data_IF_568751153026
#
_entry.id   IF_568751153026
#
_cell.length_a   1.000
_cell.length_b   1.000
_cell.length_c   1.000
_cell.angle_alpha   90.00
_cell.angle_beta   90.00
_cell.angle_gamma   90.00
#
_symmetry.space_group_name_H-M   'P 1'
#
loop_
_entity.id
_entity.type
_entity.pdbx_description
1 polymer ?
#
# COMPACT_ATOMS: atom_id res chain seq x y z
N UNK A 1 32.36 0.97 -0.70
CA UNK A 1 31.42 0.90 0.02
C UNK A 1 30.90 1.75 0.24
N UNK A 2 29.76 2.44 -0.50
CA UNK A 2 28.61 3.69 -0.01
C UNK A 2 27.56 2.90 0.39
N UNK A 3 27.14 3.78 1.87
CA UNK A 3 25.93 3.13 2.71
C UNK A 3 24.71 4.48 2.55
N UNK A 4 23.97 4.03 1.96
CA UNK A 4 22.78 4.48 2.18
C UNK A 4 21.97 4.89 3.14
N UNK A 5 22.09 5.70 4.32
CA UNK A 5 20.95 5.49 5.68
C UNK A 5 19.62 6.05 5.53
N UNK A 6 19.00 6.05 6.33
CA UNK A 6 17.14 6.24 6.30
C UNK A 6 17.23 7.56 5.89
N UNK A 7 17.90 8.52 6.51
CA UNK A 7 17.82 10.02 5.86
C UNK A 7 17.95 10.61 4.40
N UNK A 8 19.12 9.34 3.97
CA UNK A 8 19.53 9.47 2.67
C UNK A 8 18.70 8.62 1.98
N UNK A 9 17.81 7.77 1.79
CA UNK A 9 17.17 7.04 1.46
C UNK A 9 15.86 7.85 0.72
N UNK A 10 15.29 8.53 2.29
CA UNK A 10 14.38 9.03 2.52
C UNK A 10 14.75 10.16 1.38
N UNK A 11 15.72 11.21 1.44
CA UNK A 11 16.24 12.35 -0.27
C UNK A 11 15.81 11.82 -1.43
N UNK A 12 16.32 10.58 -1.40
CA UNK A 12 16.54 9.57 -2.49
C UNK A 12 14.83 9.14 -3.14
N UNK A 13 14.32 8.52 -2.36
CA UNK A 13 12.60 8.51 -2.79
C UNK A 13 12.05 9.61 -3.01
N UNK A 14 11.10 9.98 -3.94
CA UNK A 14 10.21 11.23 -4.09
C UNK A 14 8.99 10.52 -3.13
N UNK A 15 8.26 11.66 -2.44
CA UNK A 15 7.32 10.88 -1.94
C UNK A 15 5.68 10.23 -1.89
N UNK A 16 6.98 8.87 -2.32
CA UNK A 16 5.74 7.90 -2.92
C UNK A 16 5.83 6.90 -1.69
N UNK A 17 4.07 6.22 -1.14
CA UNK A 17 4.86 5.61 0.24
C UNK A 17 4.66 6.44 1.47
N UNK A 18 4.02 5.94 2.51
CA UNK A 18 3.91 6.50 4.00
C UNK A 18 5.24 6.19 4.89
N UNK A 19 5.97 6.71 4.03
CA UNK A 19 7.61 6.13 4.54
C UNK A 19 8.25 7.57 5.72
N UNK A 20 8.60 6.81 6.89
CA UNK A 20 9.00 7.96 7.56
C UNK A 20 10.15 7.40 8.58
N UNK A 21 10.59 8.77 9.39
CA UNK A 21 12.26 8.38 9.65
C UNK A 21 12.16 8.01 11.23
N UNK A 22 12.01 6.99 11.82
CA UNK A 22 11.77 6.40 13.54
C UNK A 22 12.91 5.89 13.43
N UNK A 23 13.26 5.68 14.81
CA UNK A 23 14.43 5.34 16.00
C UNK A 23 13.68 3.94 16.44
N UNK A 24 13.85 3.00 15.92
CA UNK A 24 13.89 1.58 16.17
C UNK A 24 14.86 1.08 17.33
N UNK A 25 15.02 0.39 18.03
CA UNK A 25 16.10 -0.76 18.82
C UNK A 25 17.18 0.79 18.68
N UNK A 26 17.11 1.88 19.12
CA UNK A 26 17.99 3.03 19.27
C UNK A 26 18.55 3.35 17.50
N UNK A 27 18.40 2.83 16.68
CA UNK A 27 19.21 2.80 15.01
C UNK A 27 17.95 3.68 14.19
N UNK A 28 17.95 4.90 13.62
CA UNK A 28 17.44 4.96 12.78
C UNK A 28 16.99 4.29 11.75
N UNK A 29 15.24 4.10 11.25
CA UNK A 29 14.83 3.55 10.30
C UNK A 29 14.06 4.41 9.53
N UNK A 30 14.02 3.49 7.65
CA UNK A 30 13.11 4.15 7.18
C UNK A 30 11.75 3.26 7.08
N UNK A 31 11.00 3.77 7.61
CA UNK A 31 10.08 2.99 8.60
C UNK A 31 8.19 2.58 7.70
N UNK A 32 7.26 2.29 7.93
CA UNK A 32 6.01 2.39 7.70
C UNK A 32 5.46 1.02 8.10
N UNK A 33 3.99 1.21 8.72
CA UNK A 33 3.09 0.22 8.59
C UNK A 33 2.19 -0.57 7.61
N UNK A 34 2.41 0.50 6.45
CA UNK A 34 1.65 -0.23 5.19
C UNK A 34 2.15 -0.89 4.55
N UNK A 35 1.08 -2.10 4.29
CA UNK A 35 1.65 -3.26 3.20
C UNK A 35 1.56 -2.41 2.16
N UNK A 36 2.30 -2.59 0.83
CA UNK A 36 2.28 -1.96 -0.31
C UNK A 36 3.18 -0.67 -0.36
N UNK A 37 3.51 -0.50 0.07
CA UNK A 37 4.25 1.04 0.55
C UNK A 37 5.47 1.01 -0.21
N UNK A 38 6.10 1.58 -1.19
CA UNK A 38 7.21 1.10 -2.31
C UNK A 38 8.33 1.92 -2.59
N UNK A 39 9.40 1.81 -2.41
CA UNK A 39 10.90 2.85 -3.24
C UNK A 39 11.26 2.45 -4.37
N UNK A 40 11.34 3.39 -4.63
CA UNK A 40 12.06 3.40 -6.35
C UNK A 40 13.09 4.45 -6.46
N UNK A 41 13.94 3.53 -7.24
CA UNK A 41 15.23 4.65 -7.17
C UNK A 41 16.12 3.91 -8.35
N UNK A 42 16.91 4.89 -9.19
CA UNK A 42 17.73 4.22 -10.05
C UNK A 42 19.42 4.09 -9.48
N UNK A 43 19.77 2.88 -9.69
CA UNK A 43 21.19 2.56 -10.20
C UNK A 43 22.17 2.67 -10.85
N UNK A 44 23.10 3.38 -10.78
CA UNK A 44 24.17 3.70 -11.83
C UNK A 44 25.33 3.31 -11.24
N UNK A 45 25.98 2.52 -12.37
CA UNK A 45 26.96 1.86 -12.05
C UNK A 45 27.39 0.43 -11.23
N UNK A 46 26.12 -0.17 -10.26
CA UNK A 46 26.20 -0.95 -9.48
C UNK A 46 26.50 -2.14 -10.18
N UNK A 47 27.19 -2.78 -9.61
CA UNK A 47 26.87 -4.27 -9.68
C UNK A 47 25.78 -5.05 -9.16
N UNK A 48 25.99 -4.72 -7.81
CA UNK A 48 25.35 -5.54 -6.72
C UNK A 48 24.95 -4.34 -5.54
N UNK A 49 23.97 -4.25 -5.01
CA UNK A 49 23.58 -3.76 -3.85
C UNK A 49 22.90 -4.80 -2.65
N UNK A 50 22.94 -4.54 -1.52
CA UNK A 50 22.56 -5.27 -0.17
C UNK A 50 21.42 -4.52 0.09
N UNK A 51 20.07 -5.00 0.40
CA UNK A 51 19.41 -3.97 1.45
C UNK A 51 19.23 -4.06 2.85
N UNK A 52 19.44 -3.97 4.01
CA UNK A 52 19.22 -4.16 5.07
C UNK A 52 18.35 -3.99 5.80
N UNK A 53 17.38 -4.77 6.44
CA UNK A 53 16.50 -4.21 7.29
C UNK A 53 16.40 -4.68 8.78
N UNK A 54 15.75 -4.31 9.62
CA UNK A 54 15.05 -4.94 10.59
C UNK A 54 14.23 -5.84 10.74
N UNK A 55 13.86 -6.99 11.59
CA UNK A 55 12.80 -7.93 11.91
C UNK A 55 12.31 -7.31 12.74
N UNK A 56 11.32 -6.47 12.70
CA UNK A 56 10.83 -5.54 13.60
C UNK A 56 9.23 -6.11 13.35
N UNK A 57 8.65 -7.87 13.34
CA UNK A 57 7.68 -8.06 13.69
C UNK A 57 7.13 -8.29 15.04
N UNK A 58 6.12 -8.87 15.29
CA UNK A 58 5.37 -9.36 16.58
C UNK A 58 6.15 -10.50 16.45
N UNK A 59 6.81 -11.34 17.78
CA UNK A 59 7.48 -12.71 18.11
C UNK A 59 6.81 -13.46 17.67
N UNK A 60 5.40 -13.51 17.51
CA UNK A 60 4.38 -14.78 17.13
C UNK A 60 3.89 -14.81 15.60
N UNK A 61 4.19 -13.27 15.05
CA UNK A 61 3.81 -13.60 13.56
C UNK A 61 4.85 -14.33 12.43
N UNK A 62 4.68 -14.61 11.28
CA UNK A 62 5.53 -15.17 10.81
C UNK A 62 6.50 -14.00 10.02
N UNK A 63 7.08 -13.98 9.47
CA UNK A 63 8.53 -13.65 9.14
C UNK A 63 7.59 -11.81 8.06
N UNK A 64 7.83 -11.16 8.24
CA UNK A 64 7.45 -10.12 7.37
C UNK A 64 8.54 -9.90 6.18
N UNK A 65 7.94 -9.82 4.86
CA UNK A 65 8.28 -9.96 3.78
C UNK A 65 8.41 -8.29 2.49
N UNK A 66 9.69 -8.67 2.11
CA UNK A 66 9.60 -7.54 1.01
C UNK A 66 9.95 -8.20 -0.33
N UNK A 67 8.96 -7.14 -1.01
CA UNK A 67 9.20 -7.80 -2.45
C UNK A 67 10.64 -7.12 -3.17
N UNK A 68 10.84 -7.27 -4.07
CA UNK A 68 11.83 -6.35 -5.25
C UNK A 68 11.78 -6.54 -6.71
N UNK A 69 11.59 -6.09 -7.90
CA UNK A 69 12.20 -6.37 -9.19
C UNK A 69 13.47 -5.13 -9.37
N UNK A 70 13.76 -5.57 -10.58
CA UNK A 70 14.75 -4.57 -11.66
C UNK A 70 13.60 -4.16 -13.13
N UNK A 71 13.82 -3.33 -13.37
CA UNK A 71 13.31 -2.58 -15.13
C UNK A 71 11.31 -3.60 -15.05
N UNK A 72 10.67 -3.33 -14.05
CA UNK A 72 9.80 -4.06 -14.40
C UNK A 72 9.32 -5.58 -14.14
N UNK A 73 10.49 -6.17 -14.26
CA UNK A 73 10.62 -7.48 -14.33
C UNK A 73 9.60 -8.20 -13.31
N UNK A 74 9.78 -9.73 -13.60
CA UNK A 74 8.83 -10.60 -12.02
C UNK A 74 9.37 -10.26 -11.13
N UNK A 75 8.62 -9.98 -9.18
CA UNK A 75 8.92 -10.04 -8.17
C UNK A 75 9.46 -10.98 -7.52
N UNK A 76 10.78 -10.79 -7.10
CA UNK A 76 11.05 -11.47 -5.93
C UNK A 76 10.93 -11.13 -4.59
N UNK A 77 10.84 -12.42 -3.35
CA UNK A 77 10.49 -12.01 -2.24
C UNK A 77 11.28 -12.41 -1.27
N UNK A 78 11.75 -11.44 -0.11
CA UNK A 78 12.53 -11.87 0.73
C UNK A 78 11.73 -11.34 2.27
N UNK A 79 12.69 -12.63 2.94
CA UNK A 79 12.28 -13.01 4.53
C UNK A 79 13.31 -11.37 5.38
N UNK A 80 12.33 -10.81 6.02
CA UNK A 80 13.00 -9.71 6.89
C UNK A 80 14.04 -10.41 8.52
N UNK A 81 13.32 -11.84 8.44
CA UNK A 81 14.23 -12.36 9.41
C UNK A 81 15.75 -12.65 9.07
N UNK A 82 15.77 -12.57 7.52
CA UNK A 82 17.40 -12.43 7.00
C UNK A 82 18.21 -11.54 7.64
N UNK A 83 17.61 -10.45 7.74
CA UNK A 83 18.05 -9.03 7.71
C UNK A 83 18.59 -8.41 7.00
N UNK A 84 19.34 -9.01 5.71
CA UNK A 84 19.56 -8.22 4.37
C UNK A 84 19.45 -9.74 3.39
N UNK A 85 19.19 -8.99 2.04
CA UNK A 85 19.76 -9.59 1.41
C UNK A 85 20.25 -8.85 -0.20
N UNK A 86 20.32 -9.56 -0.94
CA UNK A 86 21.27 -8.65 -2.16
C UNK A 86 20.37 -8.75 -3.50
N UNK A 87 20.80 -7.74 -4.62
CA UNK A 87 20.37 -7.36 -5.47
C UNK A 87 21.18 -7.25 -6.86
N UNK A 88 21.18 -8.12 -7.35
CA UNK A 88 22.48 -8.83 -8.00
C UNK A 88 21.62 -7.48 -9.87
N UNK A 89 22.21 -6.35 -9.92
CA UNK A 89 21.66 -5.61 -10.88
C UNK A 89 22.30 -5.07 -12.44
N UNK A 90 24.04 -6.08 -12.41
CA UNK A 90 24.56 -5.81 -13.31
C UNK A 90 25.39 -4.16 -13.41
N UNK A 91 26.19 -4.36 -14.95
CA UNK A 91 26.89 -3.05 -14.91
C UNK A 91 26.01 -1.87 -15.71
N UNK A 92 24.54 -2.13 -15.90
CA UNK A 92 23.82 -1.37 -16.90
C UNK A 92 22.88 -0.36 -15.78
N UNK A 93 22.50 1.02 -16.01
CA UNK A 93 21.39 1.65 -15.05
C UNK A 93 20.35 1.40 -15.09
N UNK A 94 19.58 0.77 -13.82
CA UNK A 94 18.25 -0.07 -13.51
C UNK A 94 17.19 0.47 -12.70
N UNK A 95 16.18 0.86 -12.88
CA UNK A 95 15.64 0.79 -11.97
C UNK A 95 14.83 -0.64 -10.81
N UNK A 96 15.43 -0.46 -9.96
CA UNK A 96 14.83 -0.63 -8.73
C UNK A 96 13.83 -0.14 -7.51
N UNK A 97 12.92 -1.23 -7.95
CA UNK A 97 11.74 -1.16 -7.02
C UNK A 97 11.47 -2.21 -5.54
N UNK A 98 11.20 -1.89 -4.57
CA UNK A 98 11.06 -2.54 -3.52
C UNK A 98 9.57 -2.36 -2.61
N UNK A 99 9.10 -3.23 -2.76
CA UNK A 99 7.81 -3.06 -1.77
C UNK A 99 7.23 -3.96 -0.40
N UNK A 100 6.94 -3.75 0.22
CA UNK A 100 6.68 -3.71 1.94
C UNK A 100 5.10 -4.85 1.23
N UNK A 101 5.64 -6.47 1.14
CA UNK A 101 5.12 -7.22 0.84
C UNK A 101 4.40 -8.42 1.64
N UNK A 102 4.56 -8.41 2.69
CA UNK A 102 3.76 -9.43 3.63
C UNK A 102 4.22 -8.86 5.48
N UNK A 103 3.00 -9.53 5.69
CA UNK A 103 2.77 -8.70 7.16
C UNK A 103 2.00 -9.66 7.89
N UNK A 104 1.55 -9.38 9.29
CA UNK A 104 0.75 -10.16 10.54
C UNK A 104 -0.22 -9.51 10.69
N UNK A 105 -1.52 -9.76 10.92
CA UNK A 105 -3.10 -8.61 11.44
C UNK A 105 -1.97 -9.20 13.62
N UNK A 106 -1.60 -9.96 13.57
CA UNK A 106 -0.95 -9.86 14.70
C UNK A 106 0.35 -8.52 15.26
N UNK A 107 0.70 -8.25 14.25
CA UNK A 107 1.94 -6.99 13.92
C UNK A 107 0.88 -5.92 14.83
N UNK A 108 0.89 -5.55 15.97
CA UNK A 108 0.55 -4.25 16.87
C UNK A 108 1.22 -3.23 15.60
N UNK A 109 0.88 -2.61 14.82
CA UNK A 109 1.41 -1.61 13.98
C UNK A 109 1.05 -0.38 14.24
N UNK A 110 0.01 -0.21 15.17
CA UNK A 110 -0.85 1.35 15.90
C UNK A 110 0.12 1.97 17.20
N UNK A 111 -0.05 0.86 17.75
CA UNK A 111 0.53 0.98 19.27
C UNK A 111 1.93 0.55 19.45
N UNK A 112 2.29 -0.71 18.68
CA UNK A 112 3.84 -1.14 19.46
C UNK A 112 4.73 -1.08 18.67
N UNK A 113 5.39 -0.64 17.44
CA UNK A 113 6.03 -0.25 17.34
C UNK A 113 6.52 -0.96 15.68
N UNK A 114 5.93 -2.23 15.79
CA UNK A 114 5.52 -3.31 14.94
C UNK A 114 5.26 -2.80 13.35
N UNK A 115 5.99 -3.55 12.64
CA UNK A 115 6.02 -2.67 11.01
C UNK A 115 7.63 -2.85 10.39
N UNK A 116 7.22 -2.33 9.04
CA UNK A 116 8.74 -2.67 8.26
C UNK A 116 9.54 -1.36 8.32
N UNK A 117 11.04 -1.89 8.63
CA UNK A 117 11.83 -0.86 8.94
C UNK A 117 13.44 -1.48 7.91
N UNK A 118 13.44 -0.60 7.11
CA UNK A 118 14.64 -0.42 5.98
C UNK A 118 16.03 0.52 6.71
N UNK A 119 16.86 -0.24 7.44
CA UNK A 119 18.05 0.33 7.98
C UNK A 119 18.96 1.04 6.90
N UNK A 120 19.25 0.67 6.07
CA UNK A 120 20.08 0.93 5.05
C UNK A 120 20.02 0.03 3.39
N UNK A 121 20.26 0.80 2.61
CA UNK A 121 20.94 -0.07 1.24
C UNK A 121 22.66 0.06 1.21
N UNK A 122 23.47 -0.42 0.86
CA UNK A 122 25.17 -0.77 0.73
C UNK A 122 25.19 -0.80 -0.65
N UNK A 123 25.79 0.22 -1.35
CA UNK A 123 26.72 -0.13 -2.62
C UNK A 123 28.23 -0.36 -2.59
N UNK A 124 28.81 -1.62 -3.74
CA UNK A 124 30.02 -1.13 -2.90
C UNK A 124 30.57 0.17 -4.16
N UNK A 125 30.24 0.13 -5.28
CA UNK A 125 30.85 0.83 -6.57
C UNK A 125 29.26 1.39 -7.02
N UNK A 126 29.72 2.85 -7.39
CA UNK A 126 28.42 3.74 -8.21
C UNK A 126 27.11 4.07 -7.38
N UNK A 127 26.23 4.82 -7.92
CA UNK A 127 25.36 5.16 -6.82
C UNK A 127 24.15 4.87 -6.92
N UNK A 128 23.24 5.10 -6.04
CA UNK A 128 21.97 5.49 -6.23
C UNK A 128 21.12 6.75 -6.56
N UNK A 129 20.12 7.11 -7.39
CA UNK A 129 19.27 8.08 -7.53
C UNK A 129 18.58 8.15 -7.68
N UNK A 130 17.45 8.97 -7.25
CA UNK A 130 15.82 9.24 -7.40
C UNK A 130 15.68 8.62 -8.69
N UNK A 131 14.31 8.09 -9.18
CA UNK A 131 13.84 7.61 -9.73
C UNK A 131 12.65 8.89 -10.51
N UNK A 132 12.75 9.17 -11.68
CA UNK A 132 11.65 9.88 -12.59
C UNK A 132 10.64 9.95 -12.17
N UNK A 133 10.16 11.14 -12.14
CA UNK A 133 8.48 11.00 -11.43
C UNK A 133 7.56 10.23 -11.94
N UNK A 134 6.52 9.69 -11.70
CA UNK A 134 5.24 8.83 -12.68
C UNK A 134 3.94 9.25 -11.90
N UNK A 135 2.78 9.11 -12.56
CA UNK A 135 1.71 9.51 -11.89
C UNK A 135 1.38 8.49 -10.75
N UNK A 136 1.34 9.46 -9.19
CA UNK A 136 0.51 8.89 -8.32
C UNK A 136 -1.25 8.50 -7.80
N UNK A 137 -1.40 7.09 -7.13
CA UNK A 137 -2.71 7.39 -6.88
C UNK A 137 -2.51 6.53 -5.36
N UNK A 138 -3.51 7.98 -4.56
CA UNK A 138 -3.75 7.53 -3.58
C UNK A 138 -4.72 6.20 -3.46
N UNK A 139 -4.67 4.96 -2.98
CA UNK A 139 -5.34 3.93 -2.45
C UNK A 139 -6.22 4.12 -0.72
N UNK A 140 -7.20 4.32 -0.50
CA UNK A 140 -7.53 4.27 0.72
C UNK A 140 -8.55 3.43 1.02
N UNK A 141 -8.49 2.12 1.87
CA UNK A 141 -8.87 0.46 2.10
C UNK A 141 -8.86 -0.12 2.90
N UNK A 142 -9.15 -1.13 2.65
CA UNK A 142 -8.56 -2.43 3.79
C UNK A 142 -7.82 -3.54 3.05
N UNK A 143 -7.98 -5.00 3.99
CA UNK A 143 -7.45 -5.95 3.72
C UNK A 143 -7.39 -6.15 1.91
N UNK A 144 -8.58 -5.99 1.12
CA UNK A 144 -8.37 -6.32 -0.54
C UNK A 144 -7.98 -5.52 -1.18
N UNK A 145 -7.26 -3.89 -0.89
CA UNK A 145 -6.25 -2.92 -1.17
C UNK A 145 -5.23 -3.07 -0.65
N UNK A 146 -5.56 -3.35 0.57
CA UNK A 146 -3.33 -3.89 1.04
C UNK A 146 -3.03 -5.03 0.30
N UNK A 147 -3.64 -6.07 -0.09
CA UNK A 147 -3.21 -7.36 -0.90
C UNK A 147 -3.00 -8.30 -0.01
N UNK A 148 -4.50 -8.67 1.03
CA UNK A 148 -4.24 -9.52 1.65
C UNK A 148 -5.01 -10.62 1.19
N UNK A 149 -4.17 -12.29 1.31
CA UNK A 149 -4.72 -13.31 0.92
C UNK A 149 -5.51 -13.63 -0.70
N UNK A 150 -4.02 -13.06 -1.32
CA UNK A 150 -4.57 -13.09 -2.63
C UNK A 150 -3.81 -14.60 -3.49
N UNK A 151 -3.26 -15.40 -2.73
CA UNK A 151 -2.17 -16.51 -2.92
C UNK A 151 -2.58 -17.45 -2.10
N UNK A 152 -3.20 -17.53 -1.20
CA UNK A 152 -3.68 -18.37 -0.49
C UNK A 152 -4.23 -18.12 1.30
N UNK A 153 -3.81 -18.59 2.41
CA UNK A 153 -4.68 -17.99 3.44
C UNK A 153 -3.49 -18.20 4.57
N UNK A 154 -2.01 -18.47 4.15
CA UNK A 154 -0.85 -17.90 5.35
C UNK A 154 -1.11 -16.20 5.42
N UNK A 155 -0.87 -16.02 6.60
CA UNK A 155 -0.28 -14.59 6.93
C UNK A 155 1.08 -14.38 6.38
N UNK A 156 1.15 -13.09 5.98
CA UNK A 156 2.20 -12.15 5.48
C UNK A 156 3.04 -13.45 3.90
N UNK A 157 2.86 -14.81 4.21
CA UNK A 157 3.45 -15.42 3.11
C UNK A 157 2.59 -15.35 1.45
N UNK A 158 1.10 -15.55 1.77
CA UNK A 158 -0.12 -15.54 1.03
C UNK A 158 -0.47 -14.23 0.82
N UNK A 159 0.43 -13.03 1.35
CA UNK A 159 -0.03 -11.83 0.49
C UNK A 159 0.37 -11.04 -0.44
N UNK A 160 -0.20 -10.45 -1.25
CA UNK A 160 0.77 -10.03 -2.56
C UNK A 160 0.00 -8.57 -2.86
N UNK A 161 0.60 -7.53 -2.11
CA UNK A 161 0.50 -6.36 -2.44
C UNK A 161 0.90 -6.01 -3.92
N UNK A 162 2.09 -6.43 -4.44
CA UNK A 162 2.52 -6.49 -5.53
C UNK A 162 2.09 -7.08 -6.96
N UNK A 163 1.50 -7.92 -6.39
CA UNK A 163 0.46 -8.17 -7.80
C UNK A 163 -1.46 -8.89 -7.59
N UNK A 164 -1.68 -7.60 -6.71
CA UNK A 164 -3.24 -7.61 -6.42
C UNK A 164 -3.81 -6.65 -7.54
N UNK A 165 -4.94 -6.66 -7.20
CA UNK A 165 -5.88 -5.67 -8.34
C UNK A 165 -5.05 -3.78 -7.67
N UNK A 166 -4.37 -3.75 -7.05
CA UNK A 166 -4.34 -2.08 -7.26
C UNK A 166 -2.60 -2.26 -7.39
N UNK A 167 -1.38 -3.53 -7.37
CA UNK A 167 -0.11 -3.43 -8.07
C UNK A 167 -0.38 -3.92 -9.35
N UNK A 168 -1.35 -4.76 -9.93
CA UNK A 168 -1.59 -5.13 -11.50
C UNK A 168 -1.73 -3.65 -12.19
N UNK A 169 -3.21 -2.65 -11.89
CA UNK A 169 -3.43 -1.76 -12.42
C UNK A 169 -2.34 -0.75 -12.52
N UNK A 170 -1.50 -0.20 -11.17
CA UNK A 170 -0.48 0.55 -11.09
C UNK A 170 0.69 0.21 -12.76
N UNK A 171 1.39 -0.83 -12.35
CA UNK A 171 1.65 -1.42 -13.76
C UNK A 171 1.38 -1.06 -14.77
N UNK A 172 -0.20 -1.39 -15.24
CA UNK A 172 -0.13 -0.97 -16.32
C UNK A 172 -0.56 0.38 -16.43
N UNK A 173 -0.81 1.12 -15.89
CA UNK A 173 -0.29 2.50 -16.01
C UNK A 173 0.43 3.08 -15.99
N UNK A 174 1.64 2.37 -15.75
CA UNK A 174 2.84 3.19 -15.29
C UNK A 174 3.28 3.94 -14.50
N UNK A 175 2.04 4.12 -13.64
CA UNK A 175 2.04 4.83 -11.69
C UNK A 175 2.58 3.92 -10.66
N UNK A 176 2.81 5.08 -9.73
CA UNK A 176 3.17 4.63 -8.66
C UNK A 176 2.15 4.69 -7.59
N UNK A 177 1.82 4.40 -6.43
CA UNK A 177 1.01 4.19 -5.31
C UNK A 177 1.38 4.69 -4.05
N UNK A 178 0.40 5.28 -3.05
CA UNK A 178 0.72 5.49 -1.79
C UNK A 178 -0.61 4.54 -1.19
N UNK A 179 -0.95 3.20 -0.59
CA UNK A 179 -1.40 2.58 0.02
C UNK A 179 -1.63 3.26 1.39
N UNK A 180 -3.18 3.66 1.54
CA UNK A 180 -3.62 4.10 3.73
C UNK A 180 -4.89 3.32 3.37
N UNK A 181 -4.12 1.38 3.74
CA UNK A 181 -5.13 0.22 3.78
C UNK A 181 -4.57 -0.46 4.82
N UNK A 182 -5.46 -1.11 5.77
CA UNK A 182 -5.54 -1.96 6.86
C UNK A 182 -6.35 -2.92 7.04
N UNK A 183 -5.78 -4.22 7.09
CA UNK A 183 -6.79 -5.34 7.41
C UNK A 183 -7.95 -5.07 8.37
N UNK A 184 -9.16 -5.70 7.71
CA UNK A 184 -10.34 -5.49 8.80
C UNK A 184 -10.64 -4.14 8.38
N UNK A 185 -9.86 -3.13 8.13
CA UNK A 185 -10.63 -1.48 8.41
C UNK A 185 -11.51 -1.27 7.38
N UNK A 186 -12.58 -0.22 8.05
CA UNK A 186 -13.51 0.21 8.10
C UNK A 186 -13.83 1.69 8.23
N UNK A 187 -14.97 2.43 8.43
CA UNK A 187 -15.31 3.53 8.73
C UNK A 187 -16.06 3.45 9.86
N UNK A 188 -16.18 2.09 10.18
CA UNK A 188 -17.29 1.70 11.93
C UNK A 188 -16.32 1.15 12.09
N UNK A 189 -15.37 0.10 11.29
CA UNK A 189 -14.36 -0.98 12.02
C UNK A 189 -13.38 -0.68 12.20
N UNK A 190 -12.70 -0.79 13.33
CA UNK A 190 -11.47 -0.97 13.83
C UNK A 190 -10.49 -1.66 12.65
N UNK A 191 -9.54 -1.50 12.85
CA UNK A 191 -8.59 -2.45 11.21
C UNK A 191 -7.77 -3.68 12.94
N UNK A 192 -7.62 -4.86 12.01
CA UNK A 192 -6.20 -5.55 12.71
C UNK A 192 -4.72 -4.43 13.22
N UNK A 193 -3.83 -4.99 13.76
CA UNK A 193 -3.05 -4.07 14.61
C UNK A 193 -3.18 -3.27 15.74
N UNK A 194 -4.58 -3.01 16.34
CA UNK A 194 -4.59 -1.99 16.89
C UNK A 194 -4.95 -0.62 16.13
N UNK A 195 -5.29 -0.80 14.83
CA UNK A 195 -5.34 0.83 13.76
C UNK A 195 -6.71 1.01 13.98
N UNK A 196 -7.00 2.28 14.33
CA UNK A 196 -8.65 2.93 14.69
C UNK A 196 -9.44 2.79 13.32
N UNK A 197 -10.16 3.40 13.41
CA UNK A 197 -11.70 3.34 12.01
C UNK A 197 -10.73 5.00 11.17
N UNK A 198 -11.09 4.48 10.01
CA UNK A 198 -11.02 5.26 9.08
C UNK A 198 -10.17 6.94 8.79
N UNK A 199 -11.61 7.43 9.47
CA UNK A 199 -11.32 8.86 9.97
C UNK A 199 -10.33 8.77 10.56
N UNK A 200 -9.32 8.63 11.67
CA UNK A 200 -8.43 8.57 12.82
C UNK A 200 -7.22 8.24 12.09
N UNK A 201 -6.94 6.72 11.27
CA UNK A 201 -5.85 6.42 10.29
C UNK A 201 -5.89 7.20 9.35
N UNK A 202 -6.63 7.92 8.98
CA UNK A 202 -6.38 8.67 7.40
C UNK A 202 -5.06 9.56 7.04
N UNK A 203 -5.08 10.19 8.22
CA UNK A 203 -3.87 11.13 8.87
C UNK A 203 -2.69 10.90 9.69
N UNK A 204 -2.66 9.59 9.71
CA UNK A 204 -1.49 8.79 10.59
C UNK A 204 -1.01 7.49 10.52
N UNK A 205 0.21 7.50 10.09
CA UNK A 205 0.86 6.02 10.47
C UNK A 205 0.41 5.28 11.20
N UNK A 206 0.42 5.53 12.93
CA UNK A 206 0.36 4.56 13.82
C UNK A 206 0.14 6.44 14.81
N UNK A 207 -0.17 5.66 16.13
CA UNK A 207 -0.31 6.43 17.32
C UNK A 207 -0.07 7.97 17.64
N UNK A 208 1.56 8.08 16.76
CA UNK A 208 1.99 9.49 17.11
C UNK A 208 2.54 9.95 16.10
N UNK A 209 2.83 9.40 14.99
CA UNK A 209 3.27 9.49 13.72
C UNK A 209 2.39 10.09 12.44
N UNK A 210 2.21 11.29 12.70
CA UNK A 210 0.89 12.12 11.96
C UNK A 210 1.83 12.31 10.31
N UNK A 211 0.50 12.02 9.67
CA UNK A 211 1.09 11.98 8.06
C UNK A 211 0.60 13.30 7.25
N UNK A 212 0.98 14.12 6.47
CA UNK A 212 0.49 14.94 5.53
C UNK A 212 0.39 14.61 4.36
N UNK A 213 -0.68 15.07 3.83
CA UNK A 213 -1.49 14.76 2.66
C UNK A 213 -0.23 15.22 1.63
N UNK A 214 -0.26 13.93 0.69
CA UNK A 214 0.83 14.60 -0.40
C UNK A 214 -0.56 15.15 -1.36
N UNK A 215 0.51 15.21 -2.42
CA UNK A 215 -0.83 15.75 -3.77
C UNK A 215 -0.62 14.91 -5.26
N UNK A 216 -1.00 13.68 -4.66
CA UNK A 216 -1.62 12.83 -6.08
C UNK A 216 -2.19 13.29 -7.03
N UNK A 217 -2.23 12.35 -8.15
CA UNK A 217 -3.06 12.57 -9.00
C UNK A 217 -4.44 12.13 -9.22
N UNK A 218 -4.95 11.35 -8.13
CA UNK A 218 -5.64 10.38 -8.01
C UNK A 218 -5.88 10.06 -6.54
N UNK A 219 -7.50 9.75 -6.26
CA UNK A 219 -7.41 9.54 -4.70
C UNK A 219 -8.77 8.28 -5.24
N UNK A 220 -8.06 6.81 -4.47
CA UNK A 220 -9.33 5.95 -4.93
C UNK A 220 -10.00 5.37 -3.59
N UNK A 221 -11.14 5.53 -2.78
CA UNK A 221 -11.27 4.75 -2.03
C UNK A 221 -12.15 3.38 -1.70
N UNK A 222 -11.58 2.45 -1.72
CA UNK A 222 -12.07 1.15 -1.45
C UNK A 222 -12.58 0.55 -0.01
N UNK A 223 -13.67 1.45 0.75
CA UNK A 223 -14.16 1.04 2.34
C UNK A 223 -15.79 0.30 2.23
N UNK A 224 -15.71 -0.24 3.08
CA UNK A 224 -17.06 -0.67 3.91
C UNK A 224 -17.55 -2.25 3.57
N UNK A 225 -16.57 -3.13 3.11
CA UNK A 225 -17.09 -4.65 3.12
C UNK A 225 -16.80 -5.06 4.92
N UNK A 226 -16.41 -4.32 5.61
CA UNK A 226 -15.61 -4.65 6.90
C UNK A 226 -16.83 -4.34 7.79
N UNK A 227 -17.72 -2.77 7.31
CA UNK A 227 -18.95 -2.21 7.92
C UNK A 227 -19.82 -3.04 7.45
N UNK A 228 -19.84 -4.33 6.87
CA UNK A 228 -21.19 -4.69 6.97
C UNK A 228 -21.89 -5.34 8.01
N UNK A 229 -21.39 -5.43 9.18
CA UNK A 229 -21.85 -6.01 10.49
C UNK A 229 -23.00 -5.02 11.18
N UNK A 230 -22.52 -4.10 11.00
CA UNK A 230 -23.62 -2.64 11.53
C UNK A 230 -24.32 -2.27 10.90
N UNK A 231 -25.52 -1.19 11.09
CA UNK A 231 -26.33 -1.46 10.16
C UNK A 231 -26.24 -0.29 9.47
N UNK A 232 -27.03 -0.49 8.33
CA UNK A 232 -26.97 0.49 7.45
C UNK A 232 -26.78 1.59 7.39
N UNK A 233 -27.71 2.20 8.54
CA UNK A 233 -27.80 3.61 8.78
C UNK A 233 -26.32 4.01 9.62
N UNK A 234 -25.77 3.82 10.43
CA UNK A 234 -24.71 3.50 10.57
C UNK A 234 -23.16 3.60 10.03
N UNK A 235 -23.51 2.50 8.85
CA UNK A 235 -22.75 2.96 7.67
C UNK A 235 -22.98 4.54 6.73
N UNK A 236 -24.20 5.23 6.56
CA UNK A 236 -24.68 6.01 6.15
C UNK A 236 -24.16 6.58 6.14
N UNK A 237 -23.89 7.23 7.63
CA UNK A 237 -23.75 8.45 8.86
C UNK A 237 -22.21 8.21 8.69
N UNK A 238 -21.18 7.59 9.02
CA UNK A 238 -19.84 7.46 9.02
C UNK A 238 -19.09 7.23 7.60
N UNK A 239 -19.52 6.87 6.57
CA UNK A 239 -19.03 6.43 5.47
C UNK A 239 -19.62 8.23 4.88
N UNK A 240 -20.70 8.80 4.98
CA UNK A 240 -20.94 10.11 4.68
C UNK A 240 -19.69 11.55 5.45
N UNK A 241 -19.94 11.06 6.70
CA UNK A 241 -18.36 12.00 7.23
C UNK A 241 -17.22 11.50 6.35
N UNK A 242 -16.91 10.23 6.10
CA UNK A 242 -15.53 10.17 5.72
C UNK A 242 -15.55 10.56 4.34
N UNK A 243 -16.22 10.74 3.49
CA UNK A 243 -16.36 10.95 2.15
C UNK A 243 -15.68 12.98 2.37
N UNK A 244 -16.41 13.29 3.30
CA UNK A 244 -16.44 14.87 3.71
C UNK A 244 -14.90 14.76 4.21
N UNK A 245 -14.46 14.06 5.30
CA UNK A 245 -12.80 14.44 5.88
C UNK A 245 -12.06 14.40 4.30
N UNK A 246 -12.37 13.23 3.03
CA UNK A 246 -11.21 12.95 2.61
C UNK A 246 -11.13 13.68 1.23
N UNK A 247 -12.44 14.91 0.99
CA UNK A 247 -12.86 15.27 0.38
C UNK A 247 -12.16 17.23 0.42
N UNK A 248 -12.21 17.08 2.05
CA UNK A 248 -11.51 18.48 2.55
C UNK A 248 -9.77 18.28 2.69
N UNK A 249 -9.56 17.10 2.53
CA UNK A 249 -8.03 16.57 2.76
C UNK A 249 -7.38 16.63 1.60
N UNK A 250 -8.25 16.61 -0.06
CA UNK A 250 -7.81 16.61 -0.83
C UNK A 250 -8.35 17.45 -1.70
N UNK A 251 -8.61 18.19 -1.52
CA UNK A 251 -9.78 19.46 -2.46
C UNK A 251 -9.26 19.97 -3.65
N UNK A 252 -8.06 19.32 -3.99
CA UNK A 252 -7.71 20.11 -5.40
C UNK A 252 -7.61 18.47 -6.36
N UNK A 253 -7.98 17.22 -5.83
CA UNK A 253 -7.36 15.89 -6.59
C UNK A 253 -8.58 15.40 -6.96
N UNK A 254 -8.82 15.18 -8.03
CA UNK A 254 -10.16 14.36 -8.19
C UNK A 254 -10.28 13.00 -7.23
N UNK A 255 -10.98 12.53 -6.38
CA UNK A 255 -11.55 11.59 -5.58
C UNK A 255 -12.82 10.60 -6.03
N UNK A 256 -12.15 9.14 -5.89
CA UNK A 256 -13.31 8.30 -6.73
C UNK A 256 -13.77 7.13 -5.68
N UNK A 257 -14.47 7.37 -5.52
CA UNK A 257 -15.41 6.21 -4.23
C UNK A 257 -15.03 4.77 -5.19
N UNK A 258 -15.14 3.53 -4.74
CA UNK A 258 -15.24 2.44 -5.80
C UNK A 258 -16.15 1.75 -4.63
N UNK A 259 -17.21 1.24 -5.54
CA UNK A 259 -17.85 -0.02 -4.97
C UNK A 259 -16.92 -1.44 -4.16
N UNK A 260 -17.06 -1.46 -3.12
CA UNK A 260 -16.40 -3.11 -2.68
C UNK A 260 -16.80 -4.22 -4.11
N UNK A 261 -15.62 -5.59 -4.01
CA UNK A 261 -16.28 -5.94 -5.03
C UNK A 261 -17.30 -7.09 -5.01
N UNK A 262 -17.59 -7.57 -3.74
CA UNK A 262 -18.85 -7.99 -3.23
C UNK A 262 -20.13 -7.27 -3.16
N UNK A 263 -19.74 -6.04 -3.75
CA UNK A 263 -21.46 -4.97 -3.76
C UNK A 263 -21.63 -4.93 -2.11
N UNK A 264 -21.27 -4.99 -1.50
CA UNK A 264 -21.20 -4.64 0.10
C UNK A 264 -21.77 -3.15 -0.09
N UNK A 265 -22.61 -2.58 0.62
CA UNK A 265 -23.72 -1.75 0.62
C UNK A 265 -23.44 -0.30 -0.89
N UNK A 266 -23.16 -1.24 -1.69
CA UNK A 266 -23.59 -0.61 -3.34
C UNK A 266 -24.39 0.46 -3.51
N UNK A 267 -25.88 0.88 -2.62
CA UNK A 267 -26.89 1.68 -2.97
C UNK A 267 -26.52 2.69 -2.20
N UNK A 268 -26.03 2.39 -1.10
CA UNK A 268 -25.46 3.41 -0.11
C UNK A 268 -24.06 4.21 -0.90
N UNK A 269 -23.14 3.79 -1.06
CA UNK A 269 -22.09 4.26 -1.67
C UNK A 269 -22.49 5.41 -3.05
N UNK A 270 -23.50 4.53 -3.77
CA UNK A 270 -24.26 5.33 -5.34
C UNK A 270 -24.95 6.89 -4.57
N UNK A 271 -25.70 6.55 -3.81
CA UNK A 271 -26.20 7.26 -3.48
C UNK A 271 -25.62 8.79 -2.52
N UNK A 272 -24.50 8.17 -1.44
CA UNK A 272 -23.70 8.74 -0.81
C UNK A 272 -22.56 10.16 -1.79
N UNK A 273 -22.03 9.36 -2.77
CA UNK A 273 -21.27 9.79 -4.31
C UNK A 273 -21.73 10.93 -4.59
N UNK A 274 -23.30 10.26 -5.64
CA UNK A 274 -23.62 11.61 -6.05
C UNK A 274 -24.58 12.72 -5.19
N UNK A 275 -24.28 13.04 -3.73
CA UNK A 275 -24.36 13.80 -3.31
C UNK A 275 -23.30 14.56 -2.94
N UNK A 276 -22.35 14.07 -3.28
CA UNK A 276 -21.06 14.69 -2.36
C UNK A 276 -20.26 15.05 -4.26
N UNK A 277 -21.48 14.75 -5.05
CA UNK A 277 -20.79 15.07 -6.57
C UNK A 277 -19.40 14.27 -7.09
N UNK A 278 -19.22 13.41 -6.60
CA UNK A 278 -18.08 12.37 -6.59
C UNK A 278 -17.78 11.42 -7.86
N UNK A 279 -17.73 11.26 -8.76
CA UNK A 279 -17.10 10.19 -9.68
C UNK A 279 -17.65 8.85 -8.87
N UNK A 280 -17.75 7.95 -9.58
CA UNK A 280 -18.15 6.57 -8.94
C UNK A 280 -17.21 5.54 -9.84
N UNK A 281 -16.25 4.74 -9.21
CA UNK A 281 -16.07 3.01 -9.95
C UNK A 281 -16.79 2.06 -9.67
N UNK A 282 -17.92 1.71 -10.59
CA UNK A 282 -18.75 0.85 -10.64
C UNK A 282 -18.07 -0.38 -10.85
N UNK A 283 -18.09 -2.02 -9.63
CA UNK A 283 -17.20 -2.66 -10.21
C UNK A 283 -18.00 -4.42 -10.06
N UNK A 284 -19.48 -4.31 -10.40
CA UNK A 284 -20.16 -4.96 -10.55
C UNK A 284 -19.56 -6.35 -11.79
N UNK A 285 -18.85 -7.32 -11.58
CA UNK A 285 -18.75 -8.34 -12.07
C UNK A 285 -17.07 -8.26 -12.64
N UNK A 286 -16.76 -7.46 -11.89
CA UNK A 286 -15.27 -7.56 -12.25
C UNK A 286 -14.28 -8.81 -11.66
N UNK A 287 -14.62 -8.85 -10.57
CA UNK A 287 -13.81 -10.42 -10.01
C UNK A 287 -14.77 -11.44 -9.85
N UNK A 288 -14.19 -12.63 -10.95
CA UNK A 288 -14.67 -13.86 -11.01
C UNK A 288 -14.48 -14.71 -9.94
N UNK A 289 -13.58 -14.38 -9.58
CA UNK A 289 -12.47 -15.61 -8.77
C UNK A 289 -12.07 -14.95 -6.66
N UNK A 290 -12.16 -15.70 -5.77
CA UNK A 290 -11.98 -15.54 -4.88
C UNK A 290 -11.02 -16.32 -4.02
N UNK A 291 -10.22 -15.86 -2.88
CA UNK A 291 -9.77 -17.01 -1.90
C UNK A 291 -10.77 -17.54 -1.12
N UNK A 292 -11.47 -16.33 -0.23
CA UNK A 292 -12.51 -16.85 0.88
C UNK A 292 -13.90 -16.28 0.68
N UNK A 293 -14.09 -15.96 -0.60
CA UNK A 293 -15.17 -15.29 -1.31
C UNK A 293 -15.30 -13.85 -0.69
N UNK A 294 -14.33 -13.40 -0.46
CA UNK A 294 -14.45 -11.74 -0.38
C UNK A 294 -13.28 -11.17 -0.81
N UNK A 295 -11.85 -11.97 -0.42
CA UNK A 295 -10.41 -11.61 -0.78
C UNK A 295 -10.26 -12.26 -2.57
N UNK A 296 -10.08 -10.90 -3.30
CA UNK A 296 -9.85 -11.32 -4.69
C UNK A 296 -8.38 -12.55 -4.78
N UNK A 297 -8.55 -14.08 -5.50
CA UNK A 297 -7.33 -14.95 -5.57
C UNK A 297 -6.06 -13.93 -6.74
N UNK A 298 -5.26 -14.36 -7.37
CA UNK A 298 -4.11 -14.04 -7.71
C UNK A 298 -5.30 -13.84 -9.86
N UNK A 299 -5.68 -14.68 -9.94
CA UNK A 299 -6.61 -14.36 -11.33
C UNK A 299 -8.09 -13.51 -11.07
N UNK A 300 -8.63 -13.52 -9.96
CA UNK A 300 -9.49 -12.34 -9.61
C UNK A 300 -8.81 -10.68 -9.39
N UNK A 301 -7.86 -11.02 -8.72
CA UNK A 301 -7.37 -9.92 -8.64
C UNK A 301 -6.36 -9.18 -9.80
N UNK A 302 -6.04 -9.98 -11.03
CA UNK A 302 -5.30 -9.58 -12.18
C UNK A 302 -6.67 -9.28 -12.86
N UNK A 303 -7.46 -9.88 -12.88
CA UNK A 303 -8.81 -9.48 -13.69
C UNK A 303 -9.70 -8.14 -13.32
N UNK A 304 -9.93 -7.83 -12.07
CA UNK A 304 -10.13 -6.62 -11.08
C UNK A 304 -8.93 -5.81 -11.40
N UNK A 305 -8.05 -5.96 -11.67
CA UNK A 305 -6.67 -4.85 -12.04
C UNK A 305 -6.72 -4.39 -13.56
N UNK A 306 -7.18 -5.37 -14.20
CA UNK A 306 -7.06 -4.99 -15.42
C UNK A 306 -8.46 -3.73 -15.84
N UNK A 307 -9.53 -3.85 -15.46
CA UNK A 307 -10.64 -3.31 -15.24
C UNK A 307 -10.47 -2.13 -14.62
N UNK A 308 -9.77 -1.98 -13.38
CA UNK A 308 -9.44 -0.86 -12.41
C UNK A 308 -8.64 0.28 -13.49
N UNK A 309 -7.38 -0.26 -13.96
CA UNK A 309 -6.66 0.54 -14.73
C UNK A 309 -7.33 1.19 -15.80
N UNK A 310 -7.90 0.41 -17.13
CA UNK A 310 -9.29 0.76 -17.74
C UNK A 310 -10.01 1.95 -16.78
N UNK A 311 -10.38 2.22 -15.73
CA UNK A 311 -11.42 3.05 -15.62
C UNK A 311 -10.21 4.51 -15.05
N UNK A 312 -8.97 4.22 -14.78
CA UNK A 312 -8.32 5.40 -13.76
C UNK A 312 -7.71 5.67 -15.25
N UNK A 313 -6.87 5.42 -16.29
CA UNK A 313 -6.39 5.49 -17.16
C UNK A 313 -7.50 7.24 -17.72
N UNK A 314 -8.90 7.38 -17.50
CA UNK A 314 -9.56 8.33 -17.94
C UNK A 314 -9.05 9.39 -17.35
N UNK A 315 -8.54 9.43 -16.04
CA UNK A 315 -7.92 10.40 -14.61
C UNK A 315 -6.73 10.86 -14.87
N UNK A 316 -5.86 9.89 -15.35
CA UNK A 316 -4.44 10.33 -15.40
C UNK A 316 -3.88 10.75 -16.60
N UNK A 317 -2.99 11.88 -16.79
CA UNK A 317 -2.93 12.75 -17.83
C UNK A 317 -1.86 12.80 -18.29
#
# INVERSE_FOLDING_TARGET
MYRYFPNSLYKLIHPHGRWFIKRLNQSATLYTTNLGSRLRFIVKGVNNLTVNVLDNRNPFSPSQIYAWRIDGTQWHRELASHRSWQIECGSANHLIEIITAGNSDLDRVWNGDEGFAITSVDVEQGKLISAPPVPVIDFIGDSITAGCWVAGHNASIDYRPESNYVGTAIDLLHATDVRIAYSAGGVLRQATGGVPTADQFLTKLDATTFWQANTPDLVVINLGVNDRRFSLDQFNVSYDHFLSLVTTLFSSVPILPMIPFSQTFAESIRSLTKKHKLPLIETQGWCSSFTDDLHPDQSGATESGYRLAEKLSNWLK
#
